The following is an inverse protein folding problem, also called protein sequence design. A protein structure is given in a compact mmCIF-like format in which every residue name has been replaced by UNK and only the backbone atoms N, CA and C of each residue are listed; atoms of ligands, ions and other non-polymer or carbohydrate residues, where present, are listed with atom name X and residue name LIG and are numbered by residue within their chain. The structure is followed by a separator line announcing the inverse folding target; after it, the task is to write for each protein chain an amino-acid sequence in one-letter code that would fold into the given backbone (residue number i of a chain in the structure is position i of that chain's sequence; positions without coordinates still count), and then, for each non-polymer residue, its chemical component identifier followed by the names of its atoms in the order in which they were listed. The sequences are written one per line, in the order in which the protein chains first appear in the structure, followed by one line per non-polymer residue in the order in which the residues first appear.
data_IF_935382147254
#
_entry.id   IF_935382147254
#
_cell.length_a   1.000
_cell.length_b   1.000
_cell.length_c   1.000
_cell.angle_alpha   90.00
_cell.angle_beta   90.00
_cell.angle_gamma   90.00
#
_symmetry.space_group_name_H-M   'P 1'
#
loop_
_entity.id
_entity.type
_entity.pdbx_description
1 polymer ?
#
# COMPACT_ATOMS: atom_id res chain seq x y z
N UNK A 1 49.63 -54.78 5.97
CA UNK A 1 48.80 -54.67 4.91
C UNK A 1 47.31 -53.80 5.46
N UNK A 2 47.82 -52.58 5.85
CA UNK A 2 46.94 -51.73 5.34
C UNK A 2 46.16 -51.89 3.54
N UNK A 3 44.66 -51.90 4.15
CA UNK A 3 43.61 -51.83 3.23
C UNK A 3 43.12 -51.27 3.90
N UNK A 4 41.96 -49.45 3.10
CA UNK A 4 41.43 -48.54 3.08
C UNK A 4 40.02 -49.12 2.38
N UNK A 5 38.82 -48.98 2.83
CA UNK A 5 37.81 -48.19 1.34
C UNK A 5 36.88 -47.49 2.36
N UNK A 6 37.11 -45.92 1.78
CA UNK A 6 35.33 -45.46 1.26
C UNK A 6 34.42 -45.38 1.82
N UNK A 7 34.00 -43.81 2.45
CA UNK A 7 32.78 -43.52 1.72
C UNK A 7 31.64 -43.60 2.79
N UNK A 8 30.74 -43.19 2.57
CA UNK A 8 30.49 -41.86 2.77
C UNK A 8 28.47 -41.49 3.36
N UNK A 9 28.67 -40.37 4.00
CA UNK A 9 27.15 -39.80 4.85
C UNK A 9 26.17 -41.09 5.06
N UNK A 10 26.29 -40.71 6.73
CA UNK A 10 25.25 -41.03 7.33
C UNK A 10 23.83 -39.76 7.43
N UNK A 11 23.23 -40.30 6.77
CA UNK A 11 21.48 -40.06 7.06
C UNK A 11 21.56 -38.79 7.32
N UNK A 12 20.35 -38.46 6.28
CA UNK A 12 19.04 -37.95 6.16
C UNK A 12 19.09 -36.86 7.26
N UNK A 13 19.23 -35.86 7.43
CA UNK A 13 18.66 -34.91 7.73
C UNK A 13 17.88 -34.09 6.42
N UNK A 14 17.19 -34.47 5.50
CA UNK A 14 15.32 -34.14 4.97
C UNK A 14 14.97 -33.33 6.31
N UNK A 15 15.25 -32.34 6.53
CA UNK A 15 14.86 -31.07 7.41
C UNK A 15 13.22 -31.14 7.13
N UNK A 16 12.54 -32.41 7.11
CA UNK A 16 10.72 -32.81 6.97
C UNK A 16 10.60 -31.28 7.74
N UNK A 17 10.52 -30.07 6.65
CA UNK A 17 9.68 -28.27 7.59
C UNK A 17 8.04 -28.94 8.01
N UNK A 18 7.99 -29.85 8.86
CA UNK A 18 6.83 -29.85 8.97
C UNK A 18 6.13 -28.80 9.05
N UNK A 19 4.98 -28.94 7.87
CA UNK A 19 4.30 -27.95 7.59
C UNK A 19 3.34 -27.27 8.78
N UNK A 20 3.57 -26.08 9.57
CA UNK A 20 3.09 -25.67 10.57
C UNK A 20 3.16 -24.13 10.33
N UNK A 21 1.99 -23.96 9.82
CA UNK A 21 1.38 -22.47 9.07
C UNK A 21 2.70 -21.78 8.30
N UNK A 22 2.74 -21.56 7.17
CA UNK A 22 3.42 -20.10 6.86
C UNK A 22 2.48 -19.27 6.72
N UNK A 23 2.76 -18.51 7.96
CA UNK A 23 2.85 -17.50 8.28
C UNK A 23 4.25 -16.77 7.88
N UNK A 24 4.58 -17.45 6.43
CA UNK A 24 5.85 -16.39 5.86
C UNK A 24 5.17 -14.43 5.57
N UNK A 25 5.97 -13.87 7.21
CA UNK A 25 5.39 -11.97 6.50
C UNK A 25 5.71 -12.24 5.77
N UNK A 26 4.99 -11.55 4.31
CA UNK A 26 5.64 -10.89 3.36
C UNK A 26 6.24 -9.23 4.32
N UNK A 27 7.77 -9.70 4.21
CA UNK A 27 8.53 -9.10 4.51
C UNK A 27 8.95 -8.48 4.15
N UNK A 28 8.42 -7.16 4.13
CA UNK A 28 8.74 -5.98 3.00
C UNK A 28 9.46 -5.16 4.54
N UNK A 29 11.07 -4.85 4.03
CA UNK A 29 11.70 -4.05 5.19
C UNK A 29 11.82 -2.46 5.42
N UNK A 30 11.13 -2.01 4.13
CA UNK A 30 10.85 -0.54 3.88
C UNK A 30 9.38 -0.36 3.71
N UNK A 31 8.35 -1.22 3.97
CA UNK A 31 6.82 -1.10 4.30
C UNK A 31 6.32 -1.36 5.97
N UNK A 32 5.17 -0.59 6.09
CA UNK A 32 4.47 -1.18 7.65
C UNK A 32 3.95 -2.16 7.54
N UNK A 33 3.56 -3.27 8.66
CA UNK A 33 3.09 -4.73 8.54
C UNK A 33 1.90 -4.30 7.95
N UNK A 34 1.68 -4.98 6.84
CA UNK A 34 0.05 -5.27 5.79
C UNK A 34 -1.07 -6.14 6.57
N UNK A 35 -1.89 -5.71 6.28
CA UNK A 35 -3.31 -6.39 5.98
C UNK A 35 -3.80 -7.22 5.24
N UNK A 36 -4.97 -7.49 5.48
CA UNK A 36 -5.48 -8.21 4.45
C UNK A 36 -7.18 -7.51 4.32
N UNK A 37 -7.77 -7.28 3.48
CA UNK A 37 -8.93 -6.81 3.60
C UNK A 37 -9.58 -7.58 1.96
N UNK A 38 -10.94 -8.82 2.54
CA UNK A 38 -11.50 -8.76 0.95
C UNK A 38 -10.39 -9.20 -0.38
N UNK A 39 -9.65 -10.13 -0.41
CA UNK A 39 -8.44 -10.99 -0.60
C UNK A 39 -7.75 -10.24 -1.24
N UNK A 40 -7.50 -9.00 -0.88
CA UNK A 40 -6.53 -7.77 -1.37
C UNK A 40 -5.43 -7.74 0.30
N UNK A 41 -4.22 -7.36 -0.67
CA UNK A 41 -2.90 -6.98 0.71
C UNK A 41 -2.91 -5.79 0.36
N UNK A 42 -2.94 -5.12 1.68
CA UNK A 42 -2.85 -3.20 1.86
C UNK A 42 -1.16 -3.35 2.64
N UNK A 43 -0.33 -2.52 2.07
CA UNK A 43 0.78 -2.29 2.57
C UNK A 43 1.16 -0.54 2.94
N UNK A 44 1.86 -0.34 3.50
CA UNK A 44 2.06 1.55 3.62
C UNK A 44 3.88 1.37 3.36
N UNK A 45 4.39 2.11 2.48
CA UNK A 45 5.93 3.04 2.38
C UNK A 45 6.28 3.08 3.72
N UNK A 46 7.22 2.72 4.35
CA UNK A 46 8.46 3.88 5.24
C UNK A 46 8.69 4.86 4.36
N UNK A 47 9.50 4.82 3.22
CA UNK A 47 9.69 5.46 2.50
C UNK A 47 8.76 6.92 1.94
N UNK A 48 9.07 8.20 1.68
CA UNK A 48 8.16 9.00 1.61
C UNK A 48 8.53 9.92 0.34
N UNK A 49 7.72 9.99 -0.65
CA UNK A 49 7.64 10.74 -1.86
C UNK A 49 6.81 11.90 -2.30
N UNK A 50 7.63 12.90 -3.09
CA UNK A 50 7.44 14.55 -3.05
C UNK A 50 6.33 14.06 -4.36
N UNK A 51 6.32 13.04 -5.16
CA UNK A 51 5.58 13.31 -6.44
C UNK A 51 4.67 11.94 -6.05
N UNK A 52 3.35 11.48 -6.64
CA UNK A 52 2.72 10.62 -6.97
C UNK A 52 3.18 9.03 -7.81
N UNK A 53 3.43 10.07 -8.54
CA UNK A 53 4.01 8.88 -9.67
C UNK A 53 5.27 8.51 -9.43
N UNK A 54 6.04 8.71 -8.55
CA UNK A 54 6.88 7.88 -7.92
C UNK A 54 6.94 7.21 -7.01
N UNK A 55 5.79 7.39 -6.24
CA UNK A 55 4.95 6.46 -5.20
C UNK A 55 4.52 5.55 -5.51
N UNK A 56 3.38 5.43 -6.85
CA UNK A 56 2.75 4.38 -7.58
C UNK A 56 3.91 3.77 -8.19
N UNK A 57 5.09 3.94 -8.88
CA UNK A 57 6.21 3.49 -9.45
C UNK A 57 6.72 2.85 -7.86
N UNK A 58 6.72 3.07 -7.00
CA UNK A 58 7.31 2.32 -5.72
C UNK A 58 6.38 1.43 -5.46
N UNK A 59 5.08 1.28 -5.57
CA UNK A 59 4.19 0.35 -5.43
C UNK A 59 4.27 -1.01 -6.35
N UNK A 60 4.67 -0.85 -7.27
CA UNK A 60 5.12 -1.88 -8.62
C UNK A 60 6.12 -2.61 -8.49
N UNK A 61 6.92 -1.63 -7.85
CA UNK A 61 8.97 -2.47 -7.42
C UNK A 61 8.52 -2.96 -6.19
N UNK A 62 8.01 -2.50 -5.06
CA UNK A 62 8.32 -3.26 -3.64
C UNK A 62 6.92 -3.80 -3.26
N UNK A 63 6.73 -5.14 -3.89
CA UNK A 63 5.89 -6.43 -3.37
C UNK A 63 5.15 -6.37 -4.64
N UNK A 64 4.89 -5.44 -5.38
CA UNK A 64 3.80 -5.61 -6.20
C UNK A 64 2.79 -4.89 -6.15
N UNK A 65 1.57 -4.39 -7.05
CA UNK A 65 0.57 -3.54 -7.24
C UNK A 65 0.47 -2.05 -8.15
N UNK A 66 -0.32 -1.47 -7.11
CA UNK A 66 -0.54 -0.03 -7.46
C UNK A 66 -0.94 0.55 -6.44
N UNK A 67 -0.99 2.02 -6.33
CA UNK A 67 -1.75 2.77 -5.24
C UNK A 67 -3.18 2.31 -4.93
N UNK A 68 -3.74 1.72 -3.70
CA UNK A 68 -4.84 1.66 -3.02
C UNK A 68 -5.85 2.04 -3.92
N UNK A 69 -7.11 1.88 -4.41
CA UNK A 69 -8.01 1.81 -5.61
C UNK A 69 -9.39 1.65 -4.11
N UNK A 70 -10.24 2.27 -3.31
CA UNK A 70 -10.69 1.66 -2.15
C UNK A 70 -12.37 1.49 -3.10
N UNK A 71 -12.53 0.00 -2.88
CA UNK A 71 -13.72 0.03 -3.72
C UNK A 71 -15.18 -0.19 -3.12
N UNK A 72 -15.52 0.17 -1.37
CA UNK A 72 -15.91 -0.33 -0.72
C UNK A 72 -16.51 0.87 0.56
N UNK A 73 -16.83 0.80 1.19
CA UNK A 73 -17.32 1.66 2.46
C UNK A 73 -16.34 0.85 3.64
N UNK A 74 -16.89 -0.71 3.44
CA UNK A 74 -16.24 -0.81 4.71
C UNK A 74 -14.91 -1.26 4.02
N UNK A 75 -14.52 -1.48 3.04
CA UNK A 75 -12.66 -1.05 2.75
C UNK A 75 -12.12 0.17 3.52
N UNK A 76 -12.72 1.18 3.16
CA UNK A 76 -12.38 2.72 3.64
C UNK A 76 -12.04 2.29 5.18
N UNK A 77 -13.01 1.64 5.58
CA UNK A 77 -12.84 2.12 7.29
C UNK A 77 -12.46 1.63 7.59
N UNK A 78 -11.65 0.35 6.86
CA UNK A 78 -10.59 -0.51 7.65
C UNK A 78 -9.14 0.06 7.08
N UNK A 79 -9.09 0.48 6.14
CA UNK A 79 -7.68 1.95 5.98
C UNK A 79 -7.95 2.34 6.40
N UNK A 80 -8.76 3.35 7.01
CA UNK A 80 -8.49 4.32 7.48
C UNK A 80 -8.45 4.26 9.04
N UNK A 81 -8.71 3.15 9.81
CA UNK A 81 -8.16 2.84 10.75
C UNK A 81 -6.42 2.24 10.86
N UNK A 82 -6.11 1.66 9.48
CA UNK A 82 -5.04 1.24 9.78
C UNK A 82 -3.88 2.38 9.46
N UNK A 83 -4.41 3.60 8.67
CA UNK A 83 -3.86 4.83 8.22
C UNK A 83 -3.58 5.62 9.88
N UNK A 84 -4.96 5.66 10.39
CA UNK A 84 -3.96 6.31 11.94
C UNK A 84 -3.62 5.50 12.78
N UNK A 85 -3.28 4.35 13.01
CA UNK A 85 -2.53 3.51 13.71
C UNK A 85 -1.18 3.37 13.55
N UNK A 86 -1.16 3.77 12.69
CA UNK A 86 0.58 3.87 11.51
C UNK A 86 1.20 5.21 12.24
N UNK A 87 0.56 6.16 12.95
CA UNK A 87 0.72 7.73 13.46
C UNK A 87 1.65 8.34 12.12
N UNK A 88 1.14 8.15 10.62
CA UNK A 88 1.62 8.89 9.43
C UNK A 88 0.86 9.60 9.49
N UNK A 89 1.28 10.82 8.77
CA UNK A 89 0.35 12.60 8.60
C UNK A 89 -0.39 12.34 7.41
N UNK A 90 0.41 12.04 6.33
CA UNK A 90 0.04 11.94 4.67
C UNK A 90 0.36 10.54 4.12
N UNK A 91 -0.10 10.43 3.47
CA UNK A 91 -0.45 8.86 2.86
C UNK A 91 -1.58 8.89 1.53
N UNK A 92 -0.66 8.98 0.36
CA UNK A 92 -0.97 8.55 -1.11
C UNK A 92 -1.96 7.43 -1.36
N UNK A 93 -3.05 7.61 -1.77
CA UNK A 93 -4.19 6.37 -1.80
C UNK A 93 -4.12 6.47 -3.82
N UNK A 94 -5.09 5.37 -4.43
CA UNK A 94 -5.38 6.78 -5.56
C UNK A 94 -6.43 7.59 -5.68
N UNK A 95 -6.45 8.58 -6.59
CA UNK A 95 -7.47 9.25 -7.28
C UNK A 95 -6.86 10.33 -7.80
N UNK A 96 -7.23 10.91 -8.62
CA UNK A 96 -7.35 12.72 -9.26
C UNK A 96 -8.54 12.77 -9.55
N UNK A 97 -8.52 14.44 -9.51
CA UNK A 97 -9.59 15.25 -10.37
C UNK A 97 -8.98 16.16 -11.59
N UNK A 98 -7.42 16.31 -11.59
CA UNK A 98 -7.10 17.12 -12.68
C UNK A 98 -7.65 17.49 -13.72
N UNK A 99 -8.72 16.58 -14.28
CA UNK A 99 -9.33 16.61 -15.56
C UNK A 99 -10.87 17.54 -15.57
N UNK A 100 -11.03 17.58 -13.86
CA UNK A 100 -12.26 18.16 -13.60
C UNK A 100 -12.40 18.42 -12.21
N UNK A 101 -12.17 19.45 -11.32
CA UNK A 101 -12.14 19.93 -10.20
C UNK A 101 -13.11 19.25 -9.57
N UNK A 102 -13.12 18.75 -8.46
CA UNK A 102 -14.45 17.55 -7.98
C UNK A 102 -15.08 16.75 -8.69
N UNK A 103 -14.10 15.66 -9.26
CA UNK A 103 -14.75 14.53 -9.99
C UNK A 103 -13.36 13.54 -9.96
N UNK A 104 -13.14 12.72 -9.25
CA UNK A 104 -12.19 11.88 -8.95
C UNK A 104 -12.40 10.61 -9.53
N UNK A 105 -11.19 10.21 -10.43
CA UNK A 105 -11.09 9.01 -11.03
C UNK A 105 -9.73 8.42 -10.69
N UNK A 106 -9.98 7.17 -10.90
CA UNK A 106 -8.55 5.96 -10.68
C UNK A 106 -7.42 6.28 -11.56
N UNK A 107 -6.49 7.04 -11.06
CA UNK A 107 -5.21 7.05 -12.41
C UNK A 107 -5.03 6.36 -13.21
N UNK A 108 -5.19 4.36 -12.81
CA UNK A 108 -4.89 3.57 -13.58
C UNK A 108 -5.89 2.78 -14.07
N UNK A 109 -7.34 3.09 -13.66
CA UNK A 109 -8.28 2.61 -14.77
C UNK A 109 -8.97 3.55 -15.69
N UNK A 110 -9.25 5.10 -14.74
CA UNK A 110 -10.08 5.67 -14.56
C UNK A 110 -11.32 5.65 -14.71
N UNK A 111 -11.83 4.64 -13.73
CA UNK A 111 -13.08 4.47 -13.18
C UNK A 111 -13.53 5.73 -12.07
N UNK A 112 -14.38 6.29 -11.88
CA UNK A 112 -14.95 7.15 -11.19
C UNK A 112 -14.98 6.49 -9.65
N UNK A 113 -14.65 7.40 -8.93
CA UNK A 113 -14.55 7.24 -7.34
C UNK A 113 -15.32 7.76 -6.97
N UNK A 114 -16.22 7.23 -5.90
CA UNK A 114 -17.50 7.93 -5.62
C UNK A 114 -17.33 7.47 -3.44
N UNK A 115 -16.34 6.85 -3.21
CA UNK A 115 -16.13 6.73 -1.62
C UNK A 115 -15.58 7.46 -0.96
N UNK A 116 -15.79 8.34 -0.10
CA UNK A 116 -15.21 9.27 0.55
C UNK A 116 -15.53 8.99 1.92
N UNK A 117 -14.73 9.52 3.23
CA UNK A 117 -15.21 9.86 4.06
C UNK A 117 -14.19 11.27 4.41
N UNK A 118 -14.26 12.13 3.90
CA UNK A 118 -13.42 13.45 3.47
C UNK A 118 -13.44 13.73 5.08
N UNK A 119 -12.07 14.90 5.51
CA UNK A 119 -11.62 15.32 6.60
C UNK A 119 -12.75 16.46 6.84
N UNK A 120 -13.31 17.28 7.73
CA UNK A 120 -14.42 18.47 7.61
C UNK A 120 -13.41 19.37 6.76
N UNK A 121 -14.22 19.67 5.51
CA UNK A 121 -13.58 20.70 4.87
C UNK A 121 -13.04 20.57 3.75
N UNK A 122 -12.90 19.36 3.56
CA UNK A 122 -12.62 18.62 2.09
C UNK A 122 -13.86 18.29 0.90
N UNK A 123 -12.99 18.06 0.13
CA UNK A 123 -12.08 18.03 -0.73
C UNK A 123 -12.25 19.61 -0.63
N UNK A 124 -10.58 20.82 -0.67
CA UNK A 124 -11.29 22.41 -0.67
C UNK A 124 -10.17 22.58 -1.98
N UNK A 125 -9.09 21.87 -2.48
CA UNK A 125 -8.39 22.31 -3.69
C UNK A 125 -7.62 23.27 -3.01
N UNK A 126 -6.97 23.08 -2.20
CA UNK A 126 -5.99 24.43 -1.49
C UNK A 126 -4.90 24.94 -2.33
N UNK A 127 -5.62 26.16 -2.92
CA UNK A 127 -4.65 27.40 -3.84
C UNK A 127 -4.30 26.53 -5.68
N UNK A 128 -5.96 25.83 -5.73
CA UNK A 128 -6.26 24.84 -6.69
C UNK A 128 -5.03 24.01 -7.68
N UNK A 129 -4.40 23.47 -6.40
CA UNK A 129 -3.25 22.86 -6.80
C UNK A 129 -3.35 21.14 -6.40
N UNK A 130 -3.92 20.77 -6.03
CA UNK A 130 -4.20 19.72 -4.93
C UNK A 130 -5.42 18.63 -5.56
N UNK A 131 -4.64 18.05 -6.60
CA UNK A 131 -5.31 16.99 -7.83
C UNK A 131 -5.23 15.21 -7.16
N UNK A 132 -4.79 15.09 -5.92
CA UNK A 132 -4.44 14.05 -5.82
C UNK A 132 -4.99 13.73 -4.57
N UNK A 133 -5.38 12.20 -3.80
CA UNK A 133 -5.82 11.59 -2.97
C UNK A 133 -4.91 11.39 -1.83
N UNK A 134 -4.87 11.84 -0.34
CA UNK A 134 -4.02 11.57 0.34
C UNK A 134 -4.92 10.82 2.03
N UNK A 135 -4.68 9.82 2.20
CA UNK A 135 -5.51 9.42 4.07
C UNK A 135 -4.72 10.63 5.12
N UNK A 136 -5.11 11.55 5.67
CA UNK A 136 -4.32 11.97 6.69
C UNK A 136 -4.45 11.36 8.15
N UNK A 137 -3.32 10.46 8.59
CA UNK A 137 -3.53 9.40 9.72
C UNK A 137 -3.67 10.70 11.10
N UNK A 138 -3.35 11.71 10.81
CA UNK A 138 -3.66 12.87 11.98
C UNK A 138 -5.13 13.68 12.19
N UNK A 139 -6.01 13.10 11.25
CA UNK A 139 -7.44 13.40 11.06
C UNK A 139 -7.99 11.49 11.04
N UNK A 140 -7.58 10.77 11.88
CA UNK A 140 -8.63 9.19 11.75
C UNK A 140 -8.30 8.72 10.62
N UNK A 141 -7.18 8.82 9.99
CA UNK A 141 -7.26 8.13 8.42
C UNK A 141 -8.03 9.01 7.19
N UNK A 142 -8.79 9.82 7.74
CA UNK A 142 -9.82 10.91 6.47
C UNK A 142 -9.20 10.71 5.50
N UNK A 143 -10.09 10.77 4.41
CA UNK A 143 -9.78 11.28 3.18
C UNK A 143 -9.69 13.16 3.27
N UNK A 144 -8.15 14.05 2.14
CA UNK A 144 -7.78 14.72 1.67
C UNK A 144 -7.70 14.64 0.32
N UNK A 145 -7.95 15.62 -0.45
CA UNK A 145 -6.86 16.38 -1.66
C UNK A 145 -5.94 17.00 -1.13
N UNK A 146 -4.89 16.52 -2.11
CA UNK A 146 -3.62 17.10 -2.05
C UNK A 146 -2.93 17.55 -2.90
N UNK A 147 -1.44 17.98 -3.25
CA UNK A 147 -0.59 18.10 -4.34
C UNK A 147 -0.33 17.21 -5.01
N UNK A 148 -0.05 16.66 -6.19
CA UNK A 148 0.32 15.05 -6.38
C UNK A 148 2.17 15.37 -6.90
N UNK A 149 2.17 16.98 -6.48
CA UNK A 149 3.84 16.91 -6.77
C UNK A 149 3.82 18.51 -5.96
N UNK A 150 4.79 18.26 -4.87
CA UNK A 150 5.17 19.76 -4.29
C UNK A 150 6.50 19.70 -3.31
N UNK A 151 7.09 19.76 -3.47
CA UNK A 151 8.66 19.44 -2.95
C UNK A 151 8.80 19.94 -1.79
N UNK A 152 7.57 20.63 -0.85
CA UNK A 152 6.97 21.02 0.28
C UNK A 152 6.72 20.37 1.35
N UNK A 153 6.09 18.97 0.10
CA UNK A 153 5.16 17.98 0.89
C UNK A 153 5.54 16.57 0.52
N UNK A 154 5.67 15.56 1.31
CA UNK A 154 5.79 14.75 1.31
C UNK A 154 5.12 13.34 1.57
N UNK A 155 4.77 12.50 0.96
CA UNK A 155 3.99 11.43 1.79
C UNK A 155 4.36 9.97 1.52
N UNK A 156 4.06 9.25 2.39
CA UNK A 156 3.95 7.56 2.23
C UNK A 156 3.02 7.06 1.49
N UNK A 157 3.29 6.16 0.83
CA UNK A 157 1.63 5.52 -0.38
C UNK A 157 1.45 4.33 0.47
N UNK A 158 0.20 3.89 0.30
CA UNK A 158 -0.50 2.95 0.60
C UNK A 158 -0.67 2.33 -0.88
N UNK A 159 0.18 0.98 -1.10
CA UNK A 159 0.13 0.17 -2.16
C UNK A 159 -1.16 -0.95 -1.43
N UNK A 160 -1.60 -1.44 -2.73
CA UNK A 160 -2.77 -2.70 -2.60
C UNK A 160 -2.31 -3.65 -3.92
N UNK A 161 -2.44 -4.62 -3.66
CA UNK A 161 -2.54 -6.28 -4.52
C UNK A 161 -3.53 -6.97 -3.97
N UNK A 162 -3.97 -7.54 -5.47
CA UNK A 162 -5.27 -7.92 -5.28
C UNK A 162 -4.46 -9.52 -5.56
N UNK A 163 -4.84 -10.79 -4.53
CA UNK A 163 -4.52 -11.87 -4.58
C UNK A 163 -4.91 -13.05 -5.52
N UNK A 164 -6.15 -12.61 -5.88
CA UNK A 164 -6.70 -13.09 -7.33
C UNK A 164 -5.61 -13.00 -8.22
N UNK A 165 -4.66 -11.97 -8.51
CA UNK A 165 -3.56 -12.07 -9.42
C UNK A 165 -2.20 -12.51 -9.13
N UNK A 166 -2.42 -13.51 -8.01
CA UNK A 166 -1.13 -14.44 -7.34
C UNK A 166 -1.24 -16.17 -7.42
N UNK A 167 -2.75 -16.04 -8.05
CA UNK A 167 -2.94 -17.62 -8.34
C UNK A 167 -2.40 -18.39 -9.57
#
# INVERSE_FOLDING_TARGET
MSVSPFALILLSAIKVIWVTGFQESFDMPEAYPSIVVFDKIYYISKVKFVSYTEASKWCSENGGGYPAEIDTAEELAVIEQYAYSTNLRRIFIAGTDAKKDGIFLSQRTGVFIHIFNWVNGEPNNNGRVEDCLELNGSREGRVNDTPCNRASISHNVLCELDLRMLK
#
